data_IF_480683230105
#
_entry.id   IF_480683230105
#
_cell.length_a   1.000
_cell.length_b   1.000
_cell.length_c   1.000
_cell.angle_alpha   90.00
_cell.angle_beta   90.00
_cell.angle_gamma   90.00
#
_symmetry.space_group_name_H-M   'P 1'
#
loop_
_entity.id
_entity.type
_entity.pdbx_description
1 polymer ?
#
# COMPACT_ATOMS: atom_id res chain seq x y z
N UNK A 1 18.37 37.19 -12.77
CA UNK A 1 19.04 35.58 -12.75
C UNK A 1 18.66 35.32 -11.47
N UNK A 2 17.67 34.67 -11.15
CA UNK A 2 17.15 34.01 -9.23
C UNK A 2 18.78 33.91 -9.01
N UNK A 3 19.35 33.61 -7.51
CA UNK A 3 20.10 33.25 -7.21
C UNK A 3 20.38 31.94 -7.35
N UNK A 4 19.00 30.88 -7.69
CA UNK A 4 19.18 29.22 -7.68
C UNK A 4 19.83 29.54 -8.82
N UNK A 5 19.21 30.44 -10.04
CA UNK A 5 19.92 30.13 -11.71
C UNK A 5 21.31 30.34 -11.53
N UNK A 6 21.63 31.19 -11.10
CA UNK A 6 23.51 31.47 -10.80
C UNK A 6 24.40 30.28 -10.04
N UNK A 7 23.60 29.89 -9.05
CA UNK A 7 24.18 28.79 -8.35
C UNK A 7 24.39 26.95 -9.45
N UNK A 8 23.12 26.86 -10.01
CA UNK A 8 23.40 25.81 -11.12
C UNK A 8 23.37 26.11 -12.61
N UNK A 9 23.98 27.17 -12.41
CA UNK A 9 24.37 27.60 -13.92
C UNK A 9 24.73 26.76 -14.79
N UNK A 10 25.83 25.70 -13.95
CA UNK A 10 26.85 24.87 -14.92
C UNK A 10 26.12 23.80 -14.41
N UNK A 11 25.02 22.66 -13.67
CA UNK A 11 24.60 22.02 -13.77
C UNK A 11 23.28 21.70 -14.75
N UNK A 12 23.75 20.61 -16.08
CA UNK A 12 23.04 20.01 -17.03
C UNK A 12 22.49 18.87 -16.56
N UNK A 13 20.58 18.91 -17.00
CA UNK A 13 19.95 18.05 -16.67
C UNK A 13 20.52 17.15 -18.01
N UNK A 14 20.99 16.00 -17.53
CA UNK A 14 20.92 14.83 -18.75
C UNK A 14 20.35 14.25 -19.82
N UNK A 15 20.54 13.70 -20.63
CA UNK A 15 19.75 13.59 -22.20
C UNK A 15 18.98 12.12 -21.12
N UNK A 16 17.99 11.28 -21.09
CA UNK A 16 17.00 10.55 -20.73
C UNK A 16 16.32 9.65 -21.94
N UNK A 17 16.46 8.28 -21.75
CA UNK A 17 16.13 7.37 -22.73
C UNK A 17 15.07 6.25 -21.73
N UNK A 18 13.96 6.39 -22.80
CA UNK A 18 12.99 6.01 -22.27
C UNK A 18 12.91 4.57 -22.21
N UNK A 19 12.66 3.54 -21.09
CA UNK A 19 12.71 2.33 -20.76
C UNK A 19 11.36 1.64 -20.45
N UNK A 20 10.58 0.32 -20.67
CA UNK A 20 9.99 -0.54 -20.13
C UNK A 20 10.33 -1.68 -19.74
N UNK A 21 9.41 -1.73 -18.41
CA UNK A 21 9.95 -2.49 -17.64
C UNK A 21 8.68 -3.74 -17.57
N UNK A 22 9.10 -4.82 -17.98
CA UNK A 22 7.94 -5.84 -18.01
C UNK A 22 7.69 -6.68 -16.40
N UNK A 23 6.56 -6.08 -16.35
CA UNK A 23 6.13 -7.00 -14.70
C UNK A 23 5.35 -7.98 -15.19
N UNK A 24 5.11 -8.98 -14.08
CA UNK A 24 3.78 -9.69 -14.14
C UNK A 24 2.78 -9.55 -14.38
N UNK A 25 1.88 -10.12 -14.46
CA UNK A 25 0.56 -9.25 -14.68
C UNK A 25 -0.60 -10.13 -14.34
N UNK A 26 -1.77 -9.72 -13.49
CA UNK A 26 -2.64 -10.63 -13.12
C UNK A 26 -4.14 -11.28 -14.02
N UNK A 27 -3.84 -12.37 -14.45
CA UNK A 27 -4.99 -13.03 -15.07
C UNK A 27 -6.59 -12.94 -14.53
N UNK A 28 -6.54 -13.07 -13.28
CA UNK A 28 -8.09 -13.07 -12.71
C UNK A 28 -9.05 -12.06 -12.96
N UNK A 29 -10.02 -12.91 -13.95
CA UNK A 29 -11.19 -12.00 -14.46
C UNK A 29 -12.33 -11.79 -13.59
N UNK A 30 -12.50 -10.68 -13.62
CA UNK A 30 -14.02 -10.22 -12.41
C UNK A 30 -14.98 -11.74 -13.08
N UNK A 31 -15.46 -12.06 -14.12
CA UNK A 31 -16.44 -12.70 -14.63
C UNK A 31 -15.73 -14.54 -13.95
N UNK A 32 -14.44 -14.88 -13.62
CA UNK A 32 -14.14 -15.83 -12.73
C UNK A 32 -13.84 -15.89 -11.35
N UNK A 33 -14.38 -15.08 -10.73
CA UNK A 33 -13.78 -14.40 -9.32
C UNK A 33 -14.76 -16.17 -8.57
N UNK A 34 -16.32 -15.96 -8.97
CA UNK A 34 -17.21 -16.47 -7.99
C UNK A 34 -16.82 -18.24 -7.64
N UNK A 35 -16.20 -18.68 -9.64
CA UNK A 35 -15.97 -19.91 -9.77
C UNK A 35 -15.03 -20.60 -9.30
N UNK A 36 -13.74 -19.74 -8.66
CA UNK A 36 -12.71 -19.88 -8.04
C UNK A 36 -12.72 -19.45 -6.58
N UNK A 37 -13.50 -18.78 -5.70
CA UNK A 37 -13.57 -18.63 -4.63
C UNK A 37 -14.77 -19.75 -4.56
N UNK A 38 -15.74 -20.39 -4.89
CA UNK A 38 -16.53 -21.66 -4.94
C UNK A 38 -15.87 -23.15 -5.05
N UNK A 39 -14.60 -22.74 -6.12
CA UNK A 39 -13.93 -24.24 -5.91
C UNK A 39 -12.84 -24.25 -4.44
N UNK A 40 -12.18 -22.77 -3.90
CA UNK A 40 -11.77 -22.82 -2.99
C UNK A 40 -12.05 -23.12 -1.82
N UNK A 41 -13.48 -22.98 -1.49
CA UNK A 41 -14.24 -23.64 -0.25
C UNK A 41 -14.52 -24.75 -0.42
N UNK A 42 -14.84 -25.35 -1.59
CA UNK A 42 -15.04 -26.84 -1.36
C UNK A 42 -14.64 -27.87 -1.40
N UNK A 43 -12.86 -27.27 -2.04
CA UNK A 43 -11.99 -28.26 -1.71
C UNK A 43 -11.23 -27.86 -0.06
N UNK A 44 -11.72 -26.99 0.18
CA UNK A 44 -11.11 -27.05 2.01
C UNK A 44 -12.62 -27.46 2.99
N UNK A 45 -13.59 -27.62 2.32
CA UNK A 45 -14.72 -28.42 2.51
C UNK A 45 -15.13 -27.32 3.80
N UNK A 46 -15.28 -26.58 3.72
CA UNK A 46 -15.63 -25.12 4.47
C UNK A 46 -17.34 -24.96 4.81
N UNK A 47 -18.19 -25.70 3.91
CA UNK A 47 -19.46 -25.01 3.68
C UNK A 47 -19.91 -26.55 5.38
N UNK A 48 -18.84 -27.15 5.43
CA UNK A 48 -19.38 -28.23 6.79
C UNK A 48 -19.17 -27.52 8.12
N UNK A 49 -18.25 -26.45 7.98
CA UNK A 49 -18.23 -25.39 9.14
C UNK A 49 -19.18 -24.93 9.49
N UNK A 50 -20.06 -24.41 8.65
CA UNK A 50 -21.32 -23.63 8.76
C UNK A 50 -22.64 -23.79 8.94
N UNK A 51 -23.00 -24.28 10.36
CA UNK A 51 -24.36 -24.76 10.24
C UNK A 51 -25.48 -23.98 10.04
N UNK A 52 -26.81 -24.63 9.87
CA UNK A 52 -28.00 -23.72 9.49
C UNK A 52 -28.36 -22.80 10.92
N UNK A 53 -28.56 -21.90 9.94
CA UNK A 53 -28.93 -20.59 10.86
C UNK A 53 -27.57 -19.63 11.82
N UNK A 54 -26.38 -20.50 11.85
CA UNK A 54 -25.32 -19.64 12.34
C UNK A 54 -24.80 -17.97 11.39
N UNK A 55 -25.03 -16.94 12.62
CA UNK A 55 -24.46 -15.94 12.25
C UNK A 55 -22.71 -15.61 11.79
N UNK A 56 -22.71 -15.20 10.62
CA UNK A 56 -21.52 -15.54 9.74
C UNK A 56 -20.97 -13.82 9.94
N UNK A 57 -20.15 -13.62 10.51
CA UNK A 57 -19.57 -11.79 10.30
C UNK A 57 -18.34 -12.01 9.05
N UNK A 58 -18.20 -11.56 8.09
CA UNK A 58 -17.96 -10.87 7.16
C UNK A 58 -16.58 -9.84 7.52
N UNK A 59 -15.55 -9.50 7.27
CA UNK A 59 -14.67 -8.46 7.89
C UNK A 59 -14.24 -7.85 6.40
N UNK A 60 -14.50 -6.75 6.47
CA UNK A 60 -13.94 -6.05 5.22
C UNK A 60 -13.13 -4.84 5.47
N UNK A 61 -12.16 -4.72 4.70
CA UNK A 61 -11.12 -3.19 4.98
C UNK A 61 -11.10 -2.14 4.53
N UNK A 62 -10.42 -1.22 4.80
CA UNK A 62 -10.56 0.17 4.27
C UNK A 62 -9.39 0.43 2.97
N UNK A 63 -9.19 -0.32 2.43
CA UNK A 63 -8.52 -0.19 0.83
C UNK A 63 -8.79 -0.54 -0.23
N UNK A 64 -9.18 0.21 -1.28
CA UNK A 64 -9.45 -0.21 -2.59
C UNK A 64 -8.83 -1.47 -2.93
N UNK A 65 -9.26 -2.61 -3.46
CA UNK A 65 -9.05 -3.87 -4.07
C UNK A 65 -9.74 -4.10 -5.40
N UNK A 66 -9.22 -4.31 -6.77
CA UNK A 66 -9.83 -4.58 -7.48
C UNK A 66 -10.87 -6.04 -7.61
N UNK A 67 -11.64 -5.72 -7.91
CA UNK A 67 -12.96 -6.50 -8.06
C UNK A 67 -13.29 -6.99 -6.31
N UNK A 68 -13.27 -6.42 -5.26
CA UNK A 68 -13.47 -6.41 -3.73
C UNK A 68 -15.27 -6.35 -3.74
N UNK A 69 -16.27 -5.77 -4.53
CA UNK A 69 -17.26 -6.02 -4.88
C UNK A 69 -17.73 -7.34 -5.09
N UNK A 70 -17.16 -7.91 -5.96
CA UNK A 70 -17.23 -9.52 -6.51
C UNK A 70 -17.06 -10.51 -5.76
N UNK A 71 -15.83 -10.37 -4.60
CA UNK A 71 -14.89 -11.17 -3.92
C UNK A 71 -16.33 -10.93 -2.35
N UNK A 72 -16.69 -9.84 -1.93
CA UNK A 72 -17.60 -10.07 -0.76
C UNK A 72 -18.79 -10.66 -0.98
N UNK A 73 -19.29 -10.31 -2.54
CA UNK A 73 -20.86 -11.14 -2.57
C UNK A 73 -20.67 -12.63 -2.80
N UNK A 74 -19.07 -13.10 -3.21
CA UNK A 74 -19.11 -14.73 -3.38
C UNK A 74 -19.17 -15.05 -2.24
N UNK A 75 -18.41 -14.12 -1.36
CA UNK A 75 -18.33 -15.00 -0.07
C UNK A 75 -19.62 -14.90 0.98
N UNK A 76 -20.47 -14.00 0.71
CA UNK A 76 -22.25 -13.55 1.31
C UNK A 76 -22.80 -14.47 0.69
N UNK A 77 -22.45 -14.63 -0.44
CA UNK A 77 -23.32 -16.22 -1.25
C UNK A 77 -23.07 -17.52 -1.04
N UNK A 78 -21.95 -17.67 -0.27
CA UNK A 78 -20.82 -18.77 -0.05
C UNK A 78 -21.98 -19.13 1.59
N UNK A 79 -22.13 -18.53 2.01
CA UNK A 79 -22.55 -18.93 3.46
C UNK A 79 -23.97 -18.71 3.54
N UNK A 80 -24.46 -18.00 2.66
CA UNK A 80 -25.62 -18.11 2.30
C UNK A 80 -26.49 -19.66 2.02
N UNK A 81 -25.83 -20.06 0.73
CA UNK A 81 -25.48 -21.64 0.62
C UNK A 81 -25.27 -22.48 1.75
N UNK A 82 -24.39 -22.23 2.08
CA UNK A 82 -23.70 -22.82 3.43
C UNK A 82 -25.19 -23.14 4.83
N UNK A 83 -25.82 -22.71 4.20
CA UNK A 83 -27.36 -22.07 5.69
C UNK A 83 -26.90 -21.38 6.85
N UNK A 84 -25.92 -20.44 6.44
CA UNK A 84 -25.54 -19.39 7.75
C UNK A 84 -26.27 -18.13 7.58
N UNK A 85 -26.10 -17.26 7.92
CA UNK A 85 -26.74 -15.95 8.02
C UNK A 85 -25.75 -14.90 8.15
N UNK A 86 -25.38 -14.12 7.11
CA UNK A 86 -24.43 -13.38 6.81
C UNK A 86 -24.35 -12.20 7.61
N UNK A 87 -23.69 -11.16 7.71
CA UNK A 87 -23.49 -9.58 7.92
C UNK A 87 -21.85 -9.54 7.85
N UNK A 88 -21.93 -8.16 7.26
CA UNK A 88 -20.83 -7.43 7.01
C UNK A 88 -20.54 -6.65 7.58
N UNK A 89 -18.99 -6.37 8.31
CA UNK A 89 -18.61 -5.15 9.05
C UNK A 89 -17.39 -4.61 8.91
N UNK A 90 -17.22 -3.33 9.09
CA UNK A 90 -15.95 -3.00 8.63
C UNK A 90 -14.44 -2.95 9.21
N UNK A 91 -14.01 -4.03 9.10
CA UNK A 91 -12.80 -3.82 9.75
C UNK A 91 -11.53 -3.66 9.39
N UNK A 92 -11.41 -2.07 10.09
CA UNK A 92 -10.73 -1.01 8.99
C UNK A 92 -9.82 -0.17 10.10
N UNK A 93 -9.67 -0.51 11.44
CA UNK A 93 -9.02 0.13 12.43
C UNK A 93 -9.67 1.24 12.84
N UNK A 94 -8.83 2.82 12.91
CA UNK A 94 -8.94 4.21 12.86
C UNK A 94 -9.56 4.86 11.12
N UNK A 95 -9.55 4.09 10.24
CA UNK A 95 -10.12 4.63 9.43
C UNK A 95 -11.52 5.04 9.07
N UNK A 96 -11.98 5.65 7.99
CA UNK A 96 -13.17 6.65 8.09
C UNK A 96 -13.33 7.62 9.52
N UNK A 97 -12.41 8.13 9.40
CA UNK A 97 -12.26 9.40 10.46
C UNK A 97 -12.49 8.52 11.80
N UNK A 98 -12.77 7.22 12.39
CA UNK A 98 -12.56 6.62 13.63
C UNK A 98 -13.89 6.73 14.09
N UNK A 99 -15.03 6.59 12.99
CA UNK A 99 -16.29 6.80 13.83
C UNK A 99 -17.31 5.84 12.60
N UNK A 100 -18.05 5.51 13.24
CA UNK A 100 -18.88 3.74 12.37
C UNK A 100 -19.86 4.69 11.19
N UNK A 101 -20.15 5.89 10.85
CA UNK A 101 -20.60 6.38 9.97
C UNK A 101 -19.58 6.50 8.62
N UNK A 102 -18.30 6.92 9.01
CA UNK A 102 -17.38 7.15 8.35
C UNK A 102 -17.06 5.58 7.51
N UNK A 103 -17.49 5.04 8.79
CA UNK A 103 -16.79 3.43 7.87
C UNK A 103 -17.42 3.05 6.80
N UNK A 104 -19.23 3.03 6.74
CA UNK A 104 -19.98 2.54 6.45
C UNK A 104 -19.87 3.48 4.64
N UNK A 105 -19.23 4.92 4.94
CA UNK A 105 -18.94 5.48 3.93
C UNK A 105 -17.91 5.26 3.00
N UNK A 106 -17.23 4.64 3.58
CA UNK A 106 -15.99 4.12 2.60
C UNK A 106 -16.33 2.60 2.01
N UNK A 107 -16.72 1.98 2.89
CA UNK A 107 -17.42 0.49 2.36
C UNK A 107 -18.24 0.75 1.27
N UNK A 108 -19.31 1.82 1.20
CA UNK A 108 -20.28 2.79 0.10
C UNK A 108 -19.14 3.27 -0.98
N UNK A 109 -18.58 4.04 -0.87
CA UNK A 109 -17.33 4.39 -1.91
C UNK A 109 -16.75 2.94 -2.44
N UNK A 110 -16.60 1.79 -1.96
CA UNK A 110 -16.12 0.64 -2.67
C UNK A 110 -17.34 0.04 -3.59
N UNK A 111 -18.59 0.47 -3.59
CA UNK A 111 -19.75 -0.15 -3.77
C UNK A 111 -20.16 -1.52 -3.29
N UNK A 112 -19.41 -1.50 -2.15
CA UNK A 112 -20.00 -2.60 -0.98
C UNK A 112 -21.49 -2.06 0.09
N UNK A 113 -22.27 -1.79 -0.25
CA UNK A 113 -23.73 -1.54 0.47
C UNK A 113 -24.29 -2.75 0.82
N UNK A 114 -25.48 -3.01 1.33
CA UNK A 114 -26.13 -3.56 1.77
C UNK A 114 -27.19 -3.79 0.55
N UNK A 115 -27.83 -3.21 -0.50
CA UNK A 115 -28.38 -3.58 -1.26
C UNK A 115 -27.23 -4.65 -2.40
N UNK A 116 -26.41 -3.62 -2.62
CA UNK A 116 -25.28 -5.11 -3.91
C UNK A 116 -24.96 -6.17 -2.77
N UNK A 117 -24.75 -6.25 -1.70
CA UNK A 117 -24.64 -7.44 -0.79
C UNK A 117 -25.55 -8.26 -1.07
N UNK A 118 -26.62 -7.66 -0.57
CA UNK A 118 -27.56 -8.62 -0.25
C UNK A 118 -28.05 -9.35 0.81
N UNK A 119 -27.22 -8.63 2.17
CA UNK A 119 -27.18 -8.75 3.57
C UNK A 119 -26.68 -7.70 4.47
N UNK A 120 -27.39 -7.52 5.73
CA UNK A 120 -27.09 -6.10 6.49
C UNK A 120 -25.26 -6.07 6.68
N UNK A 121 -25.46 -4.66 6.76
CA UNK A 121 -24.05 -4.16 6.90
C UNK A 121 -24.05 -3.50 8.67
N UNK A 122 -23.13 -3.95 9.47
CA UNK A 122 -23.58 -3.34 10.68
C UNK A 122 -21.91 -2.74 11.18
N UNK A 123 -22.10 -1.59 11.35
CA UNK A 123 -20.71 -0.76 11.97
C UNK A 123 -21.13 -0.54 13.29
N UNK A 124 -20.20 -0.30 14.15
CA UNK A 124 -19.57 -0.38 15.74
C UNK A 124 -18.20 0.39 15.45
N UNK A 125 -18.02 1.47 16.36
CA UNK A 125 -16.59 1.48 17.17
C UNK A 125 -16.55 1.09 18.55
N UNK A 126 -17.48 0.31 19.11
CA UNK A 126 -17.63 -0.20 20.30
C UNK A 126 -16.87 -2.18 20.23
N UNK A 127 -15.82 -1.78 21.07
CA UNK A 127 -14.85 -3.19 21.13
C UNK A 127 -15.09 -4.23 22.38
N UNK A 128 -14.94 -5.41 22.26
CA UNK A 128 -14.71 -6.13 23.45
C UNK A 128 -13.31 -6.50 23.78
N UNK A 129 -13.00 -6.54 24.88
CA UNK A 129 -11.51 -7.45 25.28
C UNK A 129 -12.16 -8.90 25.55
N UNK A 130 -11.25 -9.55 24.65
CA UNK A 130 -11.56 -10.77 24.54
C UNK A 130 -10.22 -11.91 25.63
N UNK A 131 -9.48 -10.69 25.35
CA UNK A 131 -8.00 -11.28 25.91
C UNK A 131 -6.90 -10.55 26.62
N UNK A 132 -5.77 -11.14 26.91
CA UNK A 132 -4.58 -10.36 26.99
C UNK A 132 -3.16 -11.01 26.46
N UNK A 133 -2.64 -10.80 26.12
CA UNK A 133 -1.14 -11.32 24.95
C UNK A 133 0.13 -11.90 26.54
N UNK A 134 0.42 -12.91 26.20
CA UNK A 134 1.57 -12.69 27.03
C UNK A 134 2.65 -12.12 27.56
N UNK A 135 2.75 -10.60 26.85
CA UNK A 135 3.42 -9.23 26.64
C UNK A 135 2.27 -8.39 27.63
N UNK A 136 1.03 -8.78 28.03
CA UNK A 136 0.27 -7.88 28.64
C UNK A 136 -0.70 -7.14 27.92
N UNK A 137 -0.40 -6.90 26.59
CA UNK A 137 -1.26 -6.56 25.72
C UNK A 137 -2.87 -6.41 25.46
N UNK A 138 -3.79 -5.58 25.81
CA UNK A 138 -5.40 -6.05 25.91
C UNK A 138 -5.62 -6.44 24.47
N UNK A 139 -6.79 -7.65 23.56
CA UNK A 139 -6.76 -7.77 22.85
C UNK A 139 -8.73 -7.40 22.71
N UNK A 140 -8.33 -6.40 21.75
CA UNK A 140 -9.64 -5.96 21.59
C UNK A 140 -10.41 -6.68 20.16
N UNK A 141 -11.57 -6.83 19.95
CA UNK A 141 -12.65 -7.07 18.70
C UNK A 141 -13.61 -6.34 18.65
N UNK A 142 -13.83 -6.07 17.73
CA UNK A 142 -15.38 -5.42 17.07
C UNK A 142 -16.60 -6.32 17.72
N UNK A 143 -16.83 -5.68 18.40
CA UNK A 143 -18.21 -6.29 19.33
C UNK A 143 -19.69 -7.17 18.25
N UNK A 144 -19.68 -6.56 17.36
CA UNK A 144 -20.07 -7.81 16.32
C UNK A 144 -19.67 -9.10 15.99
N UNK A 145 -18.62 -8.83 15.44
CA UNK A 145 -17.06 -10.20 15.23
C UNK A 145 -17.35 -10.38 16.47
N UNK A 146 -17.47 -10.36 17.93
CA UNK A 146 -17.85 -10.69 18.72
C UNK A 146 -18.66 -11.35 19.37
N UNK A 147 -19.92 -10.90 18.82
CA UNK A 147 -21.46 -11.75 19.32
C UNK A 147 -21.50 -12.49 18.41
N UNK A 148 -21.06 -12.98 16.97
CA UNK A 148 -21.25 -13.78 15.72
C UNK A 148 -20.38 -15.07 16.29
N UNK A 149 -21.53 -16.38 15.70
CA UNK A 149 -21.27 -17.95 15.72
C UNK A 149 -19.68 -18.14 15.05
N UNK A 150 -19.55 -17.04 13.61
CA UNK A 150 -18.35 -17.41 12.87
C UNK A 150 -17.68 -16.25 11.70
N UNK A 151 -16.55 -15.99 12.08
CA UNK A 151 -15.41 -14.92 11.49
C UNK A 151 -15.14 -15.42 10.04
N UNK A 152 -15.30 -14.45 9.22
CA UNK A 152 -14.77 -14.73 7.62
C UNK A 152 -14.24 -13.37 7.52
N UNK A 153 -12.45 -13.43 7.45
CA UNK A 153 -11.88 -11.81 7.20
C UNK A 153 -11.13 -12.09 5.70
N UNK A 154 -11.49 -11.00 4.81
CA UNK A 154 -11.15 -10.51 3.93
C UNK A 154 -9.83 -9.63 3.74
N UNK A 155 -8.90 -9.98 3.16
CA UNK A 155 -7.31 -9.38 3.31
C UNK A 155 -6.57 -9.29 2.38
N UNK A 156 -6.40 -7.87 1.48
CA UNK A 156 -5.15 -7.88 0.85
C UNK A 156 -3.68 -8.11 1.26
N UNK A 157 -2.86 -9.61 1.08
CA UNK A 157 -2.08 -9.27 1.15
C UNK A 157 -0.92 -8.83 0.56
N UNK A 158 0.20 -8.20 1.08
CA UNK A 158 0.97 -7.56 0.56
C UNK A 158 2.07 -6.94 1.17
N UNK A 159 3.66 -6.74 1.18
CA UNK A 159 4.15 -6.01 2.01
C UNK A 159 3.88 -4.96 2.24
N UNK A 160 4.03 -4.50 4.23
CA UNK A 160 3.83 -2.98 4.41
C UNK A 160 4.92 -1.81 4.24
N UNK A 161 4.52 -0.70 3.88
CA UNK A 161 5.26 0.38 3.81
C UNK A 161 6.04 0.84 4.87
N UNK A 162 6.19 0.42 6.28
CA UNK A 162 6.78 0.82 7.35
C UNK A 162 7.31 -0.02 8.54
N UNK A 163 7.05 -0.99 8.05
CA UNK A 163 7.82 -2.60 8.89
C UNK A 163 7.94 -3.57 7.82
N UNK A 164 8.74 -4.84 8.68
CA UNK A 164 9.05 -5.84 8.10
C UNK A 164 8.87 -7.15 8.80
N UNK A 165 8.20 -8.19 8.56
CA UNK A 165 8.03 -9.25 9.38
C UNK A 165 7.54 -10.65 9.02
N UNK A 166 7.22 -11.66 9.82
CA UNK A 166 6.78 -12.73 9.32
C UNK A 166 5.02 -12.37 8.85
N UNK A 167 4.55 -11.74 9.32
CA UNK A 167 3.35 -11.28 8.67
C UNK A 167 3.11 -9.17 8.65
N UNK A 168 2.52 -9.03 7.67
CA UNK A 168 2.59 -7.50 7.46
C UNK A 168 1.32 -6.87 7.09
N UNK A 169 0.93 -6.43 5.61
CA UNK A 169 -0.44 -6.68 5.72
C UNK A 169 -0.79 -7.64 5.13
N UNK A 170 -1.96 -8.65 5.70
CA UNK A 170 -2.47 -9.69 5.41
C UNK A 170 -3.73 -10.04 6.41
N UNK A 171 -4.53 -11.28 6.40
CA UNK A 171 -5.17 -11.81 6.88
C UNK A 171 -4.90 -11.58 8.70
N UNK A 172 -3.65 -11.96 9.24
CA UNK A 172 -3.35 -11.53 10.55
C UNK A 172 -3.41 -10.18 10.92
N UNK A 173 -2.86 -9.22 10.35
CA UNK A 173 -3.40 -7.99 10.14
C UNK A 173 -5.03 -7.32 10.43
N UNK A 174 -5.15 -8.23 9.83
CA UNK A 174 -6.78 -8.11 9.26
C UNK A 174 -7.68 -8.36 10.96
N UNK A 175 -7.35 -9.62 11.49
CA UNK A 175 -7.49 -9.98 12.59
C UNK A 175 -7.04 -9.44 13.86
N UNK A 176 -5.98 -8.46 13.83
CA UNK A 176 -5.13 -7.82 14.86
C UNK A 176 -5.95 -6.00 14.83
N UNK A 177 -5.39 -5.13 12.99
CA UNK A 177 -5.81 -3.80 13.32
C UNK A 177 -7.22 -3.60 12.65
N UNK A 178 -7.83 -4.76 11.97
CA UNK A 178 -8.61 -4.94 11.62
C UNK A 178 -10.07 -4.98 12.35
N UNK A 179 -10.02 -5.82 12.54
CA UNK A 179 -11.17 -6.56 13.90
C UNK A 179 -10.92 -5.62 15.13
N UNK A 180 -9.88 -4.92 16.02
CA UNK A 180 -9.29 -4.04 16.44
C UNK A 180 -9.82 -2.68 16.58
N UNK A 181 -10.49 -2.54 15.62
CA UNK A 181 -11.28 -1.08 15.76
C UNK A 181 -10.00 -0.08 15.99
N UNK A 182 -10.35 1.47 16.51
CA UNK A 182 -9.11 1.91 16.69
C UNK A 182 -9.28 2.15 18.04
N UNK A 183 -9.62 1.40 19.10
CA UNK A 183 -9.23 1.07 20.38
C UNK A 183 -7.85 -0.13 19.98
N UNK A 184 -7.95 -1.34 19.35
CA UNK A 184 -6.70 -2.29 19.22
C UNK A 184 -5.96 -1.58 18.05
N UNK A 185 -5.78 -0.63 16.86
CA UNK A 185 -5.08 -0.11 16.39
C UNK A 185 -4.23 0.88 17.25
N UNK A 186 -4.60 1.66 17.76
CA UNK A 186 -3.92 2.18 19.07
C UNK A 186 -3.03 1.64 19.80
N UNK A 187 -3.70 0.80 20.86
CA UNK A 187 -2.69 -0.34 21.12
C UNK A 187 -1.53 -1.05 20.60
N UNK A 188 -1.54 -1.46 19.55
CA UNK A 188 -0.68 -2.15 18.50
C UNK A 188 0.34 -0.84 18.44
N UNK A 189 0.08 0.00 17.43
CA UNK A 189 0.69 1.42 16.93
C UNK A 189 1.57 1.54 18.68
N UNK A 190 1.21 1.78 19.63
CA UNK A 190 2.05 2.47 20.87
C UNK A 190 2.79 1.40 21.03
N UNK A 191 3.14 0.05 20.95
CA UNK A 191 4.44 -0.72 21.18
C UNK A 191 5.87 -0.17 19.92
N UNK A 192 5.26 0.79 18.71
CA UNK A 192 6.10 1.12 17.61
C UNK A 192 6.43 0.18 16.93
N UNK A 193 6.42 0.66 15.59
CA UNK A 193 6.05 -0.12 14.05
C UNK A 193 7.76 -0.85 14.08
N UNK A 194 8.90 -0.96 14.88
CA UNK A 194 9.46 -2.21 15.18
C UNK A 194 9.33 -3.43 15.64
N UNK A 195 8.47 -3.09 16.92
CA UNK A 195 7.64 -4.13 17.05
C UNK A 195 6.59 -4.87 16.66
N UNK A 196 5.91 -3.67 15.38
CA UNK A 196 4.56 -4.44 14.84
C UNK A 196 4.02 -5.88 14.32
N UNK A 197 5.13 -6.59 13.64
CA UNK A 197 5.42 -7.84 13.62
C UNK A 197 5.10 -8.93 14.60
N UNK A 198 5.34 -9.06 15.68
CA UNK A 198 5.63 -9.74 16.67
C UNK A 198 4.33 -9.27 17.85
N UNK A 199 3.48 -7.95 17.47
CA UNK A 199 2.27 -7.87 18.02
C UNK A 199 1.00 -8.02 17.37
N UNK A 200 1.58 -8.39 15.74
CA UNK A 200 0.11 -9.09 15.29
C UNK A 200 0.64 -10.34 15.22
N UNK A 201 1.34 -10.84 15.59
CA UNK A 201 1.44 -12.53 15.69
C UNK A 201 0.63 -12.84 17.09
N UNK A 202 1.24 -12.21 18.49
CA UNK A 202 0.74 -12.67 19.68
C UNK A 202 -0.93 -12.18 19.71
N UNK A 203 -0.87 -10.90 18.93
CA UNK A 203 -3.02 -10.39 19.17
C UNK A 203 -4.07 -11.04 17.96
N UNK A 204 -3.33 -11.58 17.04
CA UNK A 204 -4.55 -12.07 15.89
C UNK A 204 -3.85 -13.70 16.34
N UNK A 205 -2.72 -14.34 17.47
CA UNK A 205 -2.94 -15.47 17.74
C UNK A 205 -4.22 -15.98 18.93
N UNK A 206 -4.22 -14.54 19.74
CA UNK A 206 -5.12 -14.71 21.15
C UNK A 206 -6.71 -14.83 19.71
N UNK A 207 -6.85 -13.94 19.20
CA UNK A 207 -8.27 -13.76 18.29
C UNK A 207 -8.56 -15.48 17.43
N UNK A 208 -7.50 -15.86 16.85
CA UNK A 208 -7.61 -17.53 16.25
C UNK A 208 -7.90 -18.51 17.19
N UNK A 209 -7.09 -18.15 18.45
CA UNK A 209 -7.44 -19.01 19.65
C UNK A 209 -9.20 -19.09 20.20
N UNK A 210 -9.49 -17.67 20.53
CA UNK A 210 -10.77 -17.55 21.04
C UNK A 210 -11.85 -17.59 20.22
N UNK A 211 -11.39 -16.77 18.96
CA UNK A 211 -13.44 -16.74 18.12
C UNK A 211 -12.96 -17.81 17.28
N UNK A 212 -13.74 -18.16 16.88
CA UNK A 212 -14.63 -19.03 15.43
C UNK A 212 -14.17 -18.32 14.32
N UNK A 213 -12.83 -18.40 14.27
CA UNK A 213 -12.47 -17.85 12.39
C UNK A 213 -13.04 -19.28 11.37
N UNK A 214 -13.73 -19.04 11.00
CA UNK A 214 -14.37 -20.21 9.67
C UNK A 214 -12.72 -20.41 8.40
N UNK A 215 -12.62 -18.90 7.88
CA UNK A 215 -11.44 -19.01 6.91
C UNK A 215 -10.91 -17.48 6.41
N UNK A 216 -10.19 -17.14 5.95
CA UNK A 216 -9.40 -15.93 5.51
C UNK A 216 -10.07 -16.31 4.00
N UNK A 217 -9.83 -14.99 3.72
CA UNK A 217 -9.88 -14.99 1.77
C UNK A 217 -8.52 -13.91 1.33
N UNK A 218 -7.35 -14.35 1.20
CA UNK A 218 -6.52 -14.02 0.87
C UNK A 218 -6.05 -13.41 -0.71
N UNK A 219 -5.71 -11.71 -1.03
CA UNK A 219 -5.96 -11.59 -2.22
C UNK A 219 -4.49 -11.41 -2.05
N UNK A 220 -3.75 -11.09 -3.88
CA UNK A 220 -2.69 -11.05 -3.97
C UNK A 220 -2.94 -9.84 -5.50
N UNK A 221 -2.52 -8.86 -5.51
CA UNK A 221 -2.79 -8.33 -6.57
C UNK A 221 -0.98 -7.82 -7.37
N UNK A 222 -1.13 -7.49 -8.56
CA UNK A 222 0.30 -7.65 -9.34
C UNK A 222 0.70 -6.05 -9.07
N UNK A 223 1.63 -5.89 -9.82
CA UNK A 223 2.19 -3.73 -9.91
C UNK A 223 0.95 -3.23 -9.92
N UNK A 224 0.21 -3.70 -10.69
CA UNK A 224 -1.05 -3.09 -12.00
C UNK A 224 -2.31 -2.80 -11.14
N UNK A 225 -2.48 -3.22 -9.49
CA UNK A 225 -3.45 -3.45 -8.70
C UNK A 225 -4.63 -4.79 -9.54
N UNK A 226 -4.23 -5.56 -10.40
CA UNK A 226 -5.22 -6.75 -11.17
C UNK A 226 -5.01 -7.50 -9.60
N UNK A 227 -5.96 -8.67 -10.25
CA UNK A 227 -6.10 -9.72 -9.10
C UNK A 227 -5.21 -10.84 -9.82
N UNK A 228 -4.16 -11.11 -9.22
CA UNK A 228 -3.24 -12.03 -9.37
C UNK A 228 -3.39 -13.21 -8.98
N UNK A 229 -3.47 -13.23 -7.51
CA UNK A 229 -3.71 -14.95 -7.05
C UNK A 229 -5.37 -13.89 -5.80
N UNK A 230 -6.49 -15.01 -5.53
CA UNK A 230 -7.18 -15.58 -4.82
C UNK A 230 -7.21 -17.07 -4.16
N UNK A 231 -7.01 -16.91 -2.65
CA UNK A 231 -6.66 -18.12 -1.96
C UNK A 231 -7.98 -18.12 -0.64
N UNK A 232 -8.18 -18.98 -0.28
CA UNK A 232 -9.19 -19.40 0.84
C UNK A 232 -8.52 -19.79 1.83
N UNK A 233 -8.04 -19.61 3.09
CA UNK A 233 -7.03 -20.73 3.75
C UNK A 233 -8.31 -20.61 5.32
N UNK A 234 -8.20 -21.88 5.70
CA UNK A 234 -8.81 -22.11 7.37
C UNK A 234 -8.40 -21.34 8.16
N UNK A 235 -9.15 -21.35 8.75
CA UNK A 235 -9.05 -20.10 10.02
C UNK A 235 -7.86 -20.21 10.39
N UNK A 236 -7.53 -21.87 11.19
CA UNK A 236 -6.73 -22.57 11.89
C UNK A 236 -5.49 -22.69 11.25
N UNK A 237 -5.48 -22.46 9.77
CA UNK A 237 -3.91 -22.46 8.98
C UNK A 237 -3.40 -20.83 8.59
N UNK A 238 -4.19 -20.26 9.10
CA UNK A 238 -4.27 -18.72 8.49
C UNK A 238 -2.33 -18.30 8.78
N UNK A 239 -2.37 -18.35 10.26
CA UNK A 239 -1.02 -18.13 10.90
C UNK A 239 0.35 -18.77 10.33
N UNK A 240 0.03 -20.23 10.06
CA UNK A 240 1.06 -21.17 8.98
C UNK A 240 1.56 -20.59 7.29
N UNK A 241 0.15 -20.35 6.72
CA UNK A 241 0.11 -20.15 5.21
C UNK A 241 0.28 -18.61 4.63
N UNK A 242 -0.38 -17.65 5.51
CA UNK A 242 0.58 -16.57 5.14
C UNK A 242 1.76 -15.86 5.03
N UNK A 243 2.47 -16.46 5.77
CA UNK A 243 4.07 -16.09 5.07
C UNK A 243 4.40 -16.45 3.90
N UNK A 244 3.60 -17.33 3.32
CA UNK A 244 4.51 -18.02 2.20
C UNK A 244 3.87 -16.90 0.85
N UNK A 245 2.15 -16.45 0.90
CA UNK A 245 1.23 -15.70 0.62
C UNK A 245 1.85 -14.75 0.38
N UNK A 246 2.53 -14.00 1.77
CA UNK A 246 3.63 -12.79 1.92
C UNK A 246 4.76 -12.79 0.89
N UNK A 247 5.43 -13.80 1.14
CA UNK A 247 6.72 -13.99 -0.12
C UNK A 247 6.37 -14.11 -1.42
N UNK A 248 5.21 -14.31 -1.69
CA UNK A 248 4.62 -14.59 -3.31
C UNK A 248 4.45 -13.20 -3.92
N UNK A 249 3.65 -12.38 -2.32
CA UNK A 249 3.03 -10.94 -2.87
C UNK A 249 4.88 -10.11 -3.24
N UNK A 250 5.19 -10.19 -2.19
CA UNK A 250 6.53 -9.57 -2.18
C UNK A 250 7.08 -9.60 -3.63
N UNK A 251 7.14 -10.86 -4.51
CA UNK A 251 7.84 -11.03 -5.68
C UNK A 251 6.97 -10.19 -7.21
N UNK A 252 5.65 -10.09 -6.82
CA UNK A 252 4.80 -9.49 -7.42
C UNK A 252 5.57 -7.99 -7.58
N UNK A 253 5.54 -7.61 -6.71
CA UNK A 253 5.89 -5.79 -5.97
C UNK A 253 7.11 -5.53 -6.99
N UNK A 254 6.95 -4.53 -7.96
CA UNK A 254 7.97 -4.05 -8.63
C UNK A 254 9.08 -3.28 -7.26
N UNK A 255 10.08 -3.74 -7.58
CA UNK A 255 10.90 -2.26 -7.03
C UNK A 255 11.52 -1.74 -7.77
N UNK A 256 12.56 -0.24 -8.27
CA UNK A 256 13.43 0.02 -9.61
C UNK A 256 14.48 -1.10 -9.67
N UNK A 257 14.94 -1.06 -10.96
CA UNK A 257 15.43 -2.51 -11.03
C UNK A 257 17.26 -2.27 -11.24
N UNK A 258 17.37 -1.11 -10.47
CA UNK A 258 18.84 -0.06 -10.42
C UNK A 258 18.98 -0.75 -8.77
N UNK A 259 20.42 -1.17 -8.30
CA UNK A 259 20.82 -1.14 -7.02
C UNK A 259 21.23 0.12 -6.17
N UNK A 260 22.13 1.58 -7.15
CA UNK A 260 22.39 2.52 -7.13
C UNK A 260 21.55 3.59 -7.70
N UNK A 261 21.30 4.68 -7.35
CA UNK A 261 20.65 5.29 -7.86
C UNK A 261 20.87 7.05 -7.63
N UNK A 262 21.70 8.12 -8.40
CA UNK A 262 22.09 9.03 -7.69
C UNK A 262 21.17 10.22 -7.45
N UNK A 263 20.23 9.73 -8.55
CA UNK A 263 18.78 10.95 -8.68
C UNK A 263 17.25 10.18 -9.12
N UNK A 264 16.42 9.84 -7.94
CA UNK A 264 15.35 9.58 -8.79
C UNK A 264 14.16 10.98 -8.86
N UNK A 265 13.48 11.23 -9.65
CA UNK A 265 12.96 12.03 -9.96
C UNK A 265 11.17 11.79 -10.11
N UNK A 266 10.63 12.09 -9.25
CA UNK A 266 9.10 11.58 -9.52
C UNK A 266 8.07 13.02 -10.01
N UNK A 267 7.35 12.79 -11.06
CA UNK A 267 6.42 13.55 -11.27
C UNK A 267 5.20 13.97 -10.38
N UNK A 268 5.18 13.08 -9.44
CA UNK A 268 3.68 13.48 -8.38
C UNK A 268 4.41 12.14 -7.46
N UNK A 269 3.52 12.64 -6.09
CA UNK A 269 3.49 11.62 -5.25
C UNK A 269 1.63 11.56 -4.46
N UNK A 270 1.00 11.07 -4.43
CA UNK A 270 -0.37 10.71 -3.67
C UNK A 270 -0.85 9.72 -2.91
N UNK A 271 -2.01 10.24 -2.26
CA UNK A 271 -2.57 8.89 -1.31
C UNK A 271 -3.44 7.97 -2.28
N UNK A 272 -3.51 8.04 -3.16
CA UNK A 272 -3.99 7.62 -4.12
C UNK A 272 -2.86 6.58 -5.28
N UNK A 273 -1.81 6.84 -4.74
CA UNK A 273 -0.47 6.12 -5.37
C UNK A 273 0.07 5.47 -4.48
N UNK A 274 0.15 5.20 -2.63
CA UNK A 274 0.64 4.91 -2.01
C UNK A 274 0.41 5.72 -0.49
N UNK A 275 -0.63 4.46 0.17
CA UNK A 275 -0.42 5.14 1.66
C UNK A 275 1.08 6.04 2.62
N UNK A 276 1.97 6.23 2.05
CA UNK A 276 3.18 6.54 1.87
C UNK A 276 3.20 7.93 1.36
N UNK A 277 2.43 7.98 0.09
CA UNK A 277 2.77 9.20 -0.49
C UNK A 277 3.64 8.48 -1.88
N UNK A 278 4.61 7.91 -1.55
CA UNK A 278 5.21 6.94 -2.82
C UNK A 278 5.66 5.94 -2.20
N UNK A 279 5.44 4.40 -3.05
CA UNK A 279 6.05 3.20 -2.05
C UNK A 279 7.41 3.32 -1.68
N UNK A 280 7.77 3.20 -0.36
CA UNK A 280 8.65 2.92 -0.03
C UNK A 280 9.79 1.58 -0.61
N UNK A 281 8.78 0.40 -0.76
CA UNK A 281 8.98 -0.51 -1.38
C UNK A 281 9.59 -0.40 -2.69
N UNK A 282 9.26 0.61 -3.42
CA UNK A 282 9.99 1.24 -4.69
C UNK A 282 11.04 1.67 -5.11
N UNK A 283 10.56 3.10 -3.84
CA UNK A 283 12.08 4.14 -3.64
C UNK A 283 13.31 3.67 -3.11
N UNK A 284 13.17 2.26 -1.88
CA UNK A 284 14.04 1.58 -1.38
C UNK A 284 14.28 2.97 0.21
N UNK A 285 13.36 3.63 0.05
CA UNK A 285 13.34 5.00 1.59
C UNK A 285 12.16 4.50 2.21
N UNK A 286 12.64 3.51 3.03
CA UNK A 286 12.00 2.95 3.92
C UNK A 286 12.22 3.39 5.69
N UNK A 287 11.25 3.76 6.13
CA UNK A 287 11.93 3.97 7.68
C UNK A 287 12.09 1.95 8.34
N UNK A 288 11.39 1.11 7.83
CA UNK A 288 11.45 -0.37 8.11
C UNK A 288 12.84 -0.84 7.96
N UNK A 289 13.02 -1.24 8.85
CA UNK A 289 14.69 -1.81 9.00
C UNK A 289 14.62 -3.19 7.26
N UNK A 290 15.62 -2.73 6.99
CA UNK A 290 15.81 -4.45 5.89
C UNK A 290 14.88 -3.46 4.48
N UNK A 291 14.73 -2.35 4.61
CA UNK A 291 14.66 -1.94 2.67
C UNK A 291 15.65 -0.68 2.58
N UNK A 292 16.40 -0.99 2.28
CA UNK A 292 17.56 -0.51 1.92
C UNK A 292 17.73 -0.23 0.65
N UNK A 293 17.02 -1.21 -0.39
CA UNK A 293 17.43 -1.12 -2.23
C UNK A 293 15.75 -0.71 -2.81
N UNK A 294 16.05 0.41 -3.66
CA UNK A 294 17.14 0.64 -4.33
C UNK A 294 17.82 1.31 -3.44
N UNK A 295 19.20 1.77 -3.41
CA UNK A 295 20.01 2.58 -2.69
C UNK A 295 19.86 4.27 -3.56
N UNK A 296 18.76 5.03 -3.37
CA UNK A 296 18.72 6.15 -3.98
C UNK A 296 19.25 7.39 -2.85
N UNK A 297 20.17 8.40 -3.85
CA UNK A 297 20.76 9.31 -2.96
C UNK A 297 20.06 10.50 -2.82
N UNK A 298 19.29 11.10 -3.70
CA UNK A 298 18.49 12.21 -3.92
C UNK A 298 17.34 11.58 -4.54
N UNK A 299 16.07 12.05 -3.90
CA UNK A 299 14.26 12.16 -4.62
C UNK A 299 14.21 13.41 -4.56
N UNK A 300 13.69 13.63 -5.90
CA UNK A 300 13.22 14.74 -6.23
C UNK A 300 11.22 14.25 -6.35
N UNK A 301 10.41 15.10 -5.80
CA UNK A 301 9.08 15.08 -5.99
C UNK A 301 8.91 16.02 -6.32
N UNK A 302 7.87 16.67 -7.82
CA UNK A 302 7.72 17.48 -8.38
C UNK A 302 5.91 18.17 -8.04
N UNK A 303 5.31 16.62 -7.61
CA UNK A 303 3.77 17.67 -7.75
C UNK A 303 3.22 16.58 -6.47
N UNK A 304 1.56 17.37 -6.45
CA UNK A 304 0.74 15.93 -5.38
C UNK A 304 -0.32 15.78 -6.33
N UNK A 305 -0.71 14.59 -6.41
CA UNK A 305 -2.05 14.01 -7.17
C UNK A 305 -2.94 15.16 -6.57
N UNK A 306 -4.00 15.35 -6.94
CA UNK A 306 -5.51 16.06 -6.83
C UNK A 306 -6.22 15.48 -6.20
N UNK A 307 -6.26 13.61 -6.65
CA UNK A 307 -7.04 12.32 -5.95
C UNK A 307 -6.73 12.42 -4.21
N UNK A 308 -5.24 12.98 -3.94
CA UNK A 308 -4.95 13.23 -2.57
C UNK A 308 -5.84 14.20 -1.57
N UNK A 309 -6.28 14.68 -2.29
CA UNK A 309 -6.95 15.44 -1.84
C UNK A 309 -6.25 16.76 -0.65
N UNK A 310 -5.33 17.18 -0.85
CA UNK A 310 -4.28 18.11 -0.55
C UNK A 310 -3.34 17.05 0.77
N UNK A 311 -3.80 15.95 0.80
CA UNK A 311 -2.73 15.18 1.34
C UNK A 311 -1.64 14.72 0.84
N UNK A 312 -0.36 15.67 1.24
CA UNK A 312 1.05 14.93 0.87
C UNK A 312 1.83 14.46 2.28
N UNK A 313 1.11 13.72 3.00
CA UNK A 313 1.84 12.76 3.89
C UNK A 313 3.01 11.27 2.95
N UNK A 314 4.27 11.50 3.23
CA UNK A 314 5.12 11.06 2.74
C UNK A 314 6.22 11.82 1.88
N UNK A 315 5.83 13.07 1.79
CA UNK A 315 6.73 13.98 1.10
C UNK A 315 8.30 13.91 2.03
N UNK A 316 8.05 13.58 3.17
CA UNK A 316 9.46 13.86 4.13
C UNK A 316 10.27 12.41 3.47
N UNK A 317 9.95 11.59 2.85
CA UNK A 317 10.58 10.72 2.36
C UNK A 317 11.25 11.66 1.08
N UNK A 318 11.53 12.20 0.14
CA UNK A 318 12.15 13.22 -0.65
C UNK A 318 13.16 14.22 -0.21
N UNK A 319 13.95 14.75 -0.92
CA UNK A 319 15.11 15.70 -0.64
C UNK A 319 15.05 16.78 -1.34
N UNK A 320 13.98 16.73 -2.02
CA UNK A 320 13.72 18.27 -3.12
C UNK A 320 11.99 18.00 -3.08
N UNK A 321 11.73 18.91 -3.11
CA UNK A 321 10.32 19.20 -4.17
C UNK A 321 10.16 21.12 -4.95
N UNK A 322 8.83 20.86 -5.09
CA UNK A 322 8.92 22.50 -5.90
C UNK A 322 7.55 23.07 -4.60
N UNK A 323 7.92 24.64 -5.41
CA UNK A 323 6.45 25.68 -4.61
C UNK A 323 5.25 24.80 -5.23
N UNK A 324 4.87 24.50 -5.87
CA UNK A 324 3.78 24.20 -6.82
C UNK A 324 3.47 22.89 -5.91
N UNK A 325 4.36 22.06 -5.76
CA UNK A 325 3.67 21.25 -4.51
C UNK A 325 3.28 21.46 -3.08
N UNK A 326 3.67 22.36 -2.78
CA UNK A 326 3.68 23.02 -1.31
C UNK A 326 2.56 23.99 -1.46
N UNK A 327 2.01 24.39 -2.21
CA UNK A 327 1.09 25.74 -2.73
C UNK A 327 -0.46 24.14 -2.53
N UNK A 328 -0.16 22.72 -3.28
CA UNK A 328 -1.18 22.06 -2.77
C UNK A 328 -1.15 21.46 -1.33
N UNK A 329 -0.73 21.77 -0.99
CA UNK A 329 -0.66 20.68 0.59
C UNK A 329 -1.48 21.35 1.54
N UNK A 330 -1.90 20.46 2.52
CA UNK A 330 -2.90 21.31 3.43
C UNK A 330 -2.42 20.62 4.44
N UNK A 331 -1.87 21.03 5.58
CA UNK A 331 -1.13 20.54 7.08
C UNK A 331 -2.39 19.64 8.00
N UNK A 332 -3.20 20.56 7.93
CA UNK A 332 -4.89 19.82 8.88
C UNK A 332 -5.56 18.44 7.92
N UNK A 333 -5.13 18.71 6.63
CA UNK A 333 -5.42 17.21 6.21
C UNK A 333 -4.29 16.37 6.38
N UNK A 334 -2.91 16.66 5.98
CA UNK A 334 -1.84 15.82 5.97
C UNK A 334 -1.39 15.37 7.64
N UNK A 335 -1.33 16.28 8.57
CA UNK A 335 -0.87 15.77 9.74
C UNK A 335 -1.40 14.83 10.83
N UNK A 336 -3.35 14.48 10.77
CA UNK A 336 -3.29 13.48 11.06
C UNK A 336 -2.89 12.32 10.74
N UNK A 337 -2.63 12.28 9.51
CA UNK A 337 -2.63 10.40 8.92
C UNK A 337 -0.70 10.59 10.22
N UNK A 338 -0.12 11.29 9.93
CA UNK A 338 1.16 11.13 10.71
C UNK A 338 2.06 11.13 11.77
N UNK A 339 0.74 11.46 12.73
CA UNK A 339 0.58 11.58 14.34
C UNK A 339 -0.14 10.48 14.58
N UNK A 340 -1.29 9.88 14.15
CA UNK A 340 -1.94 8.72 14.36
C UNK A 340 -0.96 7.25 13.97
N UNK A 341 0.04 7.58 12.60
CA UNK A 341 0.97 7.00 12.57
C UNK A 341 2.26 6.26 13.04
N UNK A 342 2.27 7.88 14.25
CA UNK A 342 3.65 7.88 15.19
C UNK A 342 5.01 8.29 13.79
N UNK A 343 4.57 8.87 13.04
CA UNK A 343 5.63 9.07 11.81
C UNK A 343 5.65 10.61 11.40
N UNK A 344 6.45 11.16 12.02
CA UNK A 344 7.24 12.45 11.92
C UNK A 344 7.70 12.59 11.24
N UNK A 345 8.37 11.89 10.54
CA UNK A 345 9.27 11.58 9.00
C UNK A 345 8.61 11.94 7.86
N UNK A 346 7.55 11.56 7.87
CA UNK A 346 6.56 11.86 6.58
C UNK A 346 5.76 12.63 6.22
N UNK A 347 5.93 13.69 7.26
CA UNK A 347 5.18 15.06 6.89
C UNK A 347 5.93 15.96 7.10
N UNK A 348 7.65 15.89 7.22
CA UNK A 348 8.63 16.76 6.97
C UNK A 348 8.71 17.54 5.68
N UNK A 349 8.81 18.90 4.98
CA UNK A 349 8.61 19.65 3.99
C UNK A 349 10.22 19.57 3.25
N UNK A 350 10.94 18.85 2.66
CA UNK A 350 12.15 18.69 1.66
C UNK A 350 12.18 20.40 1.32
N UNK A 351 13.66 19.98 1.01
CA UNK A 351 14.05 21.64 0.38
C UNK A 351 13.11 22.21 -0.69
N UNK A 352 12.28 23.23 -1.17
CA UNK A 352 11.80 23.61 -1.58
C UNK A 352 12.23 24.65 -2.83
N UNK A 353 12.17 24.12 -4.16
CA UNK A 353 12.83 25.14 -5.50
C UNK A 353 11.38 25.66 -6.05
N UNK A 354 11.83 26.93 -6.84
CA UNK A 354 10.28 27.49 -7.25
C UNK A 354 9.75 26.43 -8.30
N UNK A 355 10.33 25.56 -9.30
CA UNK A 355 9.53 24.82 -10.45
C UNK A 355 10.65 23.39 -10.49
N UNK A 356 10.14 22.67 -11.39
CA UNK A 356 10.54 21.13 -11.62
C UNK A 356 12.22 21.74 -11.90
N UNK A 357 12.48 22.43 -12.81
CA UNK A 357 13.98 22.39 -13.58
C UNK A 357 14.83 22.80 -12.64
N UNK A 358 14.71 23.77 -11.87
CA UNK A 358 15.30 24.03 -10.63
C UNK A 358 15.24 22.82 -9.67
N UNK A 359 14.49 21.90 -9.13
CA UNK A 359 14.43 20.89 -8.23
C UNK A 359 15.06 19.89 -8.82
N UNK A 360 14.69 19.49 -10.16
CA UNK A 360 16.29 19.13 -10.55
C UNK A 360 17.73 18.83 -10.42
N UNK A 361 17.60 20.44 -10.73
CA UNK A 361 18.94 20.88 -10.92
C UNK A 361 19.71 20.54 -9.46
N UNK A 362 19.02 20.84 -7.99
CA UNK A 362 19.21 21.08 -6.84
C UNK A 362 19.84 19.52 -6.57
N UNK A 363 18.90 18.73 -7.05
CA UNK A 363 19.07 17.15 -6.92
C UNK A 363 20.16 16.43 -7.16
N UNK A 364 20.19 16.74 -8.95
CA UNK A 364 22.03 16.38 -9.04
C UNK A 364 23.31 17.06 -8.95
N UNK A 365 23.05 18.55 -8.59
CA UNK A 365 23.84 19.14 -7.80
C UNK A 365 24.51 18.54 -6.62
N UNK A 366 22.84 17.97 -5.65
CA UNK A 366 24.11 17.77 -4.18
C UNK A 366 24.17 16.27 -4.03
N UNK A 367 24.34 15.75 -5.49
CA UNK A 367 24.70 14.19 -5.04
C UNK A 367 26.30 14.08 -4.70
N UNK A 368 26.75 13.44 -3.84
CA UNK A 368 27.88 12.86 -3.59
C UNK A 368 28.28 11.68 -3.79
N UNK A 369 29.40 11.97 -4.90
CA UNK A 369 30.05 10.18 -5.50
C UNK A 369 29.59 9.75 -6.26
N UNK A 370 29.30 10.77 -7.26
CA UNK A 370 28.46 10.45 -8.83
C UNK A 370 30.28 10.43 -9.70
N UNK A 371 30.00 9.62 -10.41
CA UNK A 371 31.50 9.74 -11.04
C UNK A 371 31.19 10.51 -12.57
N UNK A 372 32.38 11.39 -12.41
CA UNK A 372 31.74 12.86 -13.77
C UNK A 372 31.84 12.10 -14.63
N UNK A 373 32.82 10.89 -14.78
CA UNK A 373 33.50 10.23 -16.52
C UNK A 373 31.89 9.23 -16.74
N UNK A 374 31.40 9.22 -16.24
CA UNK A 374 29.92 7.80 -16.30
C UNK A 374 28.65 8.80 -16.37
N UNK A 375 28.90 10.04 -15.92
CA UNK A 375 27.87 10.93 -15.77
C UNK A 375 27.07 10.45 -14.24
N UNK A 376 25.75 11.02 -14.50
CA UNK A 376 24.58 10.77 -13.27
C UNK A 376 23.73 9.45 -13.82
N UNK A 377 23.66 8.48 -12.30
CA UNK A 377 22.68 7.25 -13.03
C UNK A 377 21.11 8.09 -12.08
N UNK A 378 20.31 8.45 -13.10
CA UNK A 378 19.17 9.06 -12.88
C UNK A 378 17.99 8.13 -13.43
N UNK A 379 16.69 7.87 -12.62
CA UNK A 379 15.46 7.77 -13.13
C UNK A 379 15.10 8.86 -12.92
N UNK A 380 13.52 8.98 -14.13
CA UNK A 380 12.73 9.51 -13.96
C UNK A 380 11.54 8.88 -14.09
N UNK A 381 10.53 8.91 -13.48
CA UNK A 381 9.54 8.29 -13.48
C UNK A 381 7.98 9.16 -13.08
N UNK A 382 6.93 8.87 -13.89
CA UNK A 382 5.44 8.97 -13.15
C UNK A 382 5.36 9.55 -11.92
N UNK A 383 5.55 8.27 -11.10
CA UNK A 383 5.16 7.81 -9.70
C UNK A 383 5.58 6.44 -9.65
N UNK A 384 5.08 5.58 -8.52
CA UNK A 384 5.56 4.51 -7.93
C UNK A 384 4.85 3.87 -8.25
N UNK A 385 3.02 4.00 -8.86
CA UNK A 385 2.20 3.17 -9.06
C UNK A 385 2.85 2.34 -10.88
N UNK A 386 3.75 3.42 -11.18
CA UNK A 386 3.80 3.44 -12.80
C UNK A 386 5.19 3.09 -13.24
N UNK A 387 5.63 1.80 -12.84
CA UNK A 387 7.03 1.03 -13.15
C UNK A 387 7.17 0.62 -14.11
N UNK A 388 5.89 0.49 -15.25
CA UNK A 388 6.40 0.08 -16.29
C UNK A 388 7.09 0.39 -17.62
N UNK A 389 6.45 2.02 -16.86
CA UNK A 389 7.34 2.61 -18.60
C UNK A 389 8.03 4.23 -16.88
N UNK A 390 9.74 4.32 -17.38
CA UNK A 390 10.29 4.84 -17.20
C UNK A 390 11.73 5.26 -18.01
N UNK A 391 12.12 6.43 -17.56
CA UNK A 391 13.61 7.26 -18.15
C UNK A 391 14.71 6.67 -17.53
N UNK A 392 15.92 6.86 -18.34
CA UNK A 392 17.01 6.70 -17.42
C UNK A 392 17.99 7.26 -18.22
N UNK A 393 18.90 7.80 -17.70
CA UNK A 393 20.14 8.32 -17.93
C UNK A 393 21.29 6.94 -18.86
N UNK A 394 22.37 7.53 -19.22
CA UNK A 394 22.91 6.95 -20.32
C UNK A 394 23.70 6.17 -19.33
N UNK A 395 24.10 6.57 -18.09
CA UNK A 395 25.17 5.56 -17.46
C UNK A 395 23.91 4.25 -16.38
N UNK A 396 23.02 4.35 -16.53
CA UNK A 396 22.31 3.06 -16.49
C UNK A 396 21.83 2.21 -17.59
N UNK A 397 22.06 2.66 -18.87
CA UNK A 397 21.85 1.90 -20.15
C UNK A 397 22.24 0.66 -20.22
N UNK A 398 23.92 0.03 -19.86
CA UNK A 398 24.32 -0.92 -19.53
C UNK A 398 23.59 -2.30 -18.54
N UNK A 399 23.32 -1.68 -17.34
CA UNK A 399 22.18 -2.62 -16.54
C UNK A 399 21.05 -2.53 -17.35
N UNK A 400 20.19 -1.67 -18.27
CA UNK A 400 19.45 -2.06 -19.13
C UNK A 400 19.34 -2.98 -20.40
N UNK A 401 20.55 -3.12 -20.79
CA UNK A 401 20.40 -4.28 -21.47
C UNK A 401 20.77 -5.80 -20.80
N UNK A 402 21.31 -5.68 -20.12
CA UNK A 402 21.65 -7.03 -19.02
C UNK A 402 20.17 -7.44 -18.32
N UNK A 403 19.34 -6.68 -18.12
CA UNK A 403 18.39 -7.06 -17.51
C UNK A 403 16.91 -7.29 -18.32
N UNK A 404 16.93 -8.54 -18.75
CA UNK A 404 15.69 -9.06 -19.52
C UNK A 404 14.50 -8.68 -19.46
N UNK A 405 14.43 -8.05 -18.49
CA UNK A 405 13.01 -7.11 -18.08
C UNK A 405 13.12 -6.06 -18.17
N UNK A 406 14.00 -5.23 -18.79
CA UNK A 406 14.27 -4.54 -19.71
C UNK A 406 14.05 -4.11 -20.73
N UNK A 407 13.24 -2.87 -21.63
CA UNK A 407 13.57 -2.98 -23.04
C UNK A 407 13.96 -1.29 -22.85
N UNK A 408 14.98 -0.93 -23.84
CA UNK A 408 14.91 0.52 -23.93
C UNK A 408 13.64 0.82 -25.28
N UNK A 409 13.03 1.44 -25.30
CA UNK A 409 11.86 2.04 -25.82
C UNK A 409 11.83 3.29 -26.81
N UNK A 410 13.02 3.54 -27.19
CA UNK A 410 13.45 4.67 -27.57
C UNK A 410 15.13 5.48 -27.66
N UNK A 411 14.71 6.68 -28.78
CA UNK A 411 16.33 6.97 -28.68
C UNK A 411 15.92 8.29 -27.75
N UNK A 412 17.08 9.06 -27.30
CA UNK A 412 17.51 9.59 -25.88
C UNK A 412 16.74 10.96 -26.30
N UNK A 413 16.14 11.64 -25.64
CA UNK A 413 16.00 13.49 -25.39
C UNK A 413 16.42 13.88 -24.33
N UNK A 414 16.36 15.55 -24.37
CA UNK A 414 16.21 16.20 -23.23
C UNK A 414 15.18 16.20 -22.95
N UNK A 415 14.47 16.49 -21.51
CA UNK A 415 13.51 16.93 -20.66
C UNK A 415 13.40 18.28 -21.22
N UNK A 416 12.20 18.69 -21.26
CA UNK A 416 11.85 19.99 -22.11
C UNK A 416 11.05 20.72 -20.76
N UNK A 417 11.44 21.99 -20.47
CA UNK A 417 10.30 22.59 -20.00
C UNK A 417 9.64 23.82 -20.31
N UNK A 418 8.92 24.20 -19.68
CA UNK A 418 7.72 25.89 -20.37
C UNK A 418 9.47 26.62 -19.45
N UNK A 419 8.52 28.21 -19.93
CA UNK A 419 8.69 29.53 -19.50
C UNK A 419 8.96 29.80 -18.07
N UNK A 420 8.56 29.10 -17.47
CA UNK A 420 8.60 28.97 -15.58
C UNK A 420 9.16 28.22 -15.19
N UNK A 421 9.71 27.48 -16.43
CA UNK A 421 10.74 26.38 -15.57
C UNK A 421 9.80 24.94 -14.95
N UNK A 422 8.30 24.51 -15.56
CA UNK A 422 7.68 23.75 -15.39
C UNK A 422 7.78 22.26 -16.37
N UNK A 423 8.44 21.01 -15.94
CA UNK A 423 8.57 20.33 -17.45
C UNK A 423 7.02 19.75 -18.22
N UNK A 424 7.17 19.38 -19.41
CA UNK A 424 6.36 19.76 -20.71
C UNK A 424 6.40 18.34 -20.42
N UNK A 425 5.73 17.16 -20.63
CA UNK A 425 5.20 15.73 -20.71
C UNK A 425 4.41 15.81 -22.50
N UNK A 426 5.38 15.23 -23.03
CA UNK A 426 4.97 14.48 -24.43
C UNK A 426 3.46 13.57 -24.47
#
# INVERSE_FOLDING_TARGET
MNIFEKLFAQTEIPKLYPVHFTLPRGTIKRAEIEALLFGEFAEKRLDCQIRPGMSVAIAVGSREITNLVEIVKTVVEFVKRSGGIPFIFPAMGSHGGAAAKGQLEVLSGYGVTEAAMGCPIRSSMETVQISTTAGGLPVHIDKYADEADGIIVIGRIKPHTDFRGKYESGLMKMLTIGLGKQCGANLCHSMGMSNMPETIEAYAGEVLRLKNVICGVGIIEDAFHATYRLTVVPGGEIADREPALLSEAKSLIPCIPFRKIDVLVLDEIGKDISGAGMDPNVTGRSQAMGVSQPFVERIAVLDLTDKSHHNGSGIGGADVTTQRFVDKLDLEITYPNCITSHDLNGMKIPAIMPNDRLAVKLALNTCIGSEPALGYRMVWMKNTLHLDAFHVTKALLPEVEENPLLQRAGEGFYPRFDKNGSVIHE
#
